data_IF_455796090305
#
_entry.id   IF_455796090305
#
_cell.length_a   1.000
_cell.length_b   1.000
_cell.length_c   1.000
_cell.angle_alpha   90.00
_cell.angle_beta   90.00
_cell.angle_gamma   90.00
#
_symmetry.space_group_name_H-M   'P 1'
#
loop_
_entity.id
_entity.type
_entity.pdbx_description
1 polymer ?
#
# COMPACT_ATOMS: atom_id res chain seq x y z
N UNK A 1 17.54 31.11 -6.10
CA UNK A 1 17.94 29.56 -6.19
C UNK A 1 16.67 28.97 -6.48
N UNK A 2 16.89 28.61 -7.81
CA UNK A 2 15.29 27.90 -8.76
C UNK A 2 15.50 26.28 -8.53
N UNK A 3 14.63 25.55 -7.55
CA UNK A 3 14.49 24.55 -7.50
C UNK A 3 13.82 23.78 -8.36
N UNK A 4 14.54 23.31 -9.20
CA UNK A 4 13.75 22.20 -10.39
C UNK A 4 13.45 21.29 -9.52
N UNK A 5 11.96 20.73 -9.36
CA UNK A 5 11.27 19.40 -9.74
C UNK A 5 10.77 19.39 -10.57
N UNK A 6 11.63 18.56 -11.24
CA UNK A 6 11.44 18.24 -12.71
C UNK A 6 10.27 16.88 -11.94
N UNK A 7 9.17 16.75 -12.07
CA UNK A 7 8.23 15.26 -12.12
C UNK A 7 8.59 14.77 -13.79
N UNK A 8 9.13 13.92 -13.86
CA UNK A 8 9.24 13.58 -15.20
C UNK A 8 7.90 13.39 -15.58
N UNK A 9 6.73 13.55 -15.23
CA UNK A 9 5.54 13.91 -16.20
C UNK A 9 4.74 15.39 -15.99
N UNK A 10 5.20 16.30 -17.10
CA UNK A 10 4.94 17.75 -17.15
C UNK A 10 3.17 17.79 -16.66
N UNK A 11 2.22 16.58 -16.69
CA UNK A 11 0.51 16.81 -16.40
C UNK A 11 0.11 16.92 -14.82
N UNK A 12 1.21 16.87 -13.97
CA UNK A 12 0.45 16.60 -12.44
C UNK A 12 0.84 17.77 -11.75
N UNK A 13 0.19 18.24 -10.72
CA UNK A 13 0.66 18.93 -10.16
C UNK A 13 2.13 18.72 -8.81
N UNK A 14 2.97 19.72 -9.05
CA UNK A 14 3.75 19.17 -7.91
C UNK A 14 3.85 19.05 -6.44
N UNK A 15 2.83 19.99 -6.63
CA UNK A 15 2.43 20.05 -4.65
C UNK A 15 1.04 18.85 -3.72
N UNK A 16 0.10 19.07 -4.68
CA UNK A 16 -1.00 17.92 -4.85
C UNK A 16 -1.42 16.68 -4.91
N UNK A 17 -0.87 16.59 -6.59
CA UNK A 17 -0.75 15.58 -7.72
C UNK A 17 -1.80 15.54 -8.59
N UNK A 18 -2.46 16.62 -8.57
CA UNK A 18 -4.01 16.41 -9.50
C UNK A 18 -3.15 17.01 -10.51
N UNK A 19 -3.76 16.18 -11.43
CA UNK A 19 -3.81 16.41 -13.01
C UNK A 19 -4.01 17.84 -13.53
N UNK A 20 -3.35 18.34 -13.83
CA UNK A 20 -2.91 20.18 -14.42
C UNK A 20 -3.82 19.98 -15.70
N UNK A 21 -4.64 20.96 -16.12
CA UNK A 21 -5.01 21.07 -17.44
C UNK A 21 -3.95 21.93 -17.92
N UNK A 22 -3.11 21.01 -18.77
CA UNK A 22 -2.01 22.18 -19.73
C UNK A 22 -2.87 22.95 -20.97
N UNK A 23 -2.31 24.13 -20.93
CA UNK A 23 -3.09 24.84 -21.94
C UNK A 23 -2.24 23.59 -23.59
N UNK A 24 -2.88 23.94 -24.68
CA UNK A 24 -2.36 23.50 -25.65
C UNK A 24 -1.31 24.74 -26.48
N UNK A 25 -0.67 25.70 -25.67
CA UNK A 25 0.09 26.60 -26.32
C UNK A 25 0.81 26.60 -25.01
N UNK A 26 2.09 27.12 -25.29
CA UNK A 26 3.37 28.02 -24.22
C UNK A 26 3.59 29.54 -25.16
N UNK A 27 4.25 30.47 -24.05
CA UNK A 27 3.94 29.85 -22.51
C UNK A 27 2.76 30.59 -22.31
N UNK A 28 2.15 29.72 -21.25
CA UNK A 28 0.53 30.24 -20.29
C UNK A 28 1.15 29.98 -19.19
N UNK A 29 0.13 30.48 -17.70
CA UNK A 29 0.23 29.99 -16.92
C UNK A 29 -1.25 29.19 -16.31
N UNK A 30 -0.14 27.91 -15.93
CA UNK A 30 -1.19 26.96 -15.01
C UNK A 30 -1.85 27.18 -13.74
N UNK A 31 -2.89 26.97 -13.27
CA UNK A 31 -3.30 26.90 -11.83
C UNK A 31 -4.08 25.59 -11.70
N UNK A 32 -3.51 24.88 -10.31
CA UNK A 32 -4.16 23.71 -9.61
C UNK A 32 -5.31 24.01 -9.10
N UNK A 33 -6.54 23.51 -9.84
CA UNK A 33 -7.91 23.27 -9.74
C UNK A 33 -8.00 22.99 -7.72
N UNK A 34 -7.34 21.91 -7.08
CA UNK A 34 -7.61 21.46 -6.28
C UNK A 34 -6.87 22.61 -5.00
N UNK A 35 -5.25 22.57 -5.17
CA UNK A 35 -3.86 23.79 -4.32
C UNK A 35 -4.20 25.26 -4.53
N UNK A 36 -4.76 25.42 -5.57
CA UNK A 36 -4.62 26.73 -6.30
C UNK A 36 -2.81 27.51 -6.72
N UNK A 37 -2.02 26.49 -6.61
CA UNK A 37 -0.99 26.96 -6.98
C UNK A 37 -0.67 26.92 -8.01
N UNK A 38 0.05 28.16 -8.84
CA UNK A 38 0.36 28.89 -9.92
C UNK A 38 1.72 28.18 -10.34
N UNK A 39 2.05 27.70 -12.03
CA UNK A 39 3.30 27.65 -12.49
C UNK A 39 3.50 27.77 -13.88
N UNK A 40 4.17 28.51 -14.27
CA UNK A 40 4.25 29.47 -15.92
C UNK A 40 5.27 28.53 -16.36
N UNK A 41 4.22 28.47 -16.98
CA UNK A 41 5.09 26.83 -18.15
C UNK A 41 5.31 27.95 -19.39
N UNK A 42 7.00 27.28 -19.64
CA UNK A 42 7.44 28.07 -20.33
C UNK A 42 7.61 27.38 -21.95
N UNK A 43 7.91 27.60 -23.14
CA UNK A 43 8.03 27.31 -24.30
C UNK A 43 9.93 26.11 -24.28
N UNK A 44 9.20 24.99 -24.54
CA UNK A 44 10.83 24.17 -24.50
C UNK A 44 11.14 24.32 -26.53
N UNK A 45 12.41 25.22 -26.40
CA UNK A 45 13.01 25.09 -28.00
C UNK A 45 13.79 24.11 -28.31
N UNK A 46 13.69 23.88 -29.35
CA UNK A 46 15.07 22.16 -29.62
C UNK A 46 14.53 21.05 -29.19
N UNK A 47 13.13 20.70 -29.40
CA UNK A 47 13.06 19.22 -29.36
C UNK A 47 11.84 18.69 -29.90
N UNK A 48 11.96 18.22 -30.58
CA UNK A 48 11.14 17.03 -31.50
C UNK A 48 9.79 16.55 -30.77
N UNK A 49 8.79 16.34 -30.44
CA UNK A 49 7.73 16.18 -29.84
C UNK A 49 6.98 15.30 -30.68
N UNK A 50 6.86 13.92 -30.35
CA UNK A 50 5.88 12.52 -31.36
C UNK A 50 4.72 12.74 -30.73
N UNK A 51 3.26 12.65 -30.86
CA UNK A 51 2.39 12.77 -29.96
C UNK A 51 1.41 11.87 -30.97
N UNK A 52 1.37 10.56 -30.09
CA UNK A 52 0.04 9.66 -31.03
C UNK A 52 -0.93 9.71 -30.48
N UNK A 53 -2.03 10.15 -30.59
CA UNK A 53 -3.33 9.98 -30.51
C UNK A 53 -4.11 9.01 -31.11
N UNK A 54 -4.16 8.01 -29.96
CA UNK A 54 -5.48 6.81 -30.26
C UNK A 54 -6.49 7.43 -29.92
N UNK A 55 -7.77 7.71 -30.57
CA UNK A 55 -8.40 8.12 -30.55
C UNK A 55 -9.74 6.76 -30.66
N UNK A 56 -10.25 6.63 -29.50
CA UNK A 56 -11.05 5.16 -29.37
C UNK A 56 -12.47 5.72 -29.48
N UNK A 57 -13.35 5.04 -30.15
CA UNK A 57 -14.50 5.94 -31.03
C UNK A 57 -15.73 5.21 -30.06
N UNK A 58 -15.41 4.38 -29.35
CA UNK A 58 -16.53 3.81 -27.74
C UNK A 58 -16.50 4.98 -27.06
N UNK A 59 -17.41 5.92 -26.90
CA UNK A 59 -18.26 6.23 -25.84
C UNK A 59 -18.93 5.16 -24.83
N UNK A 60 -18.87 5.74 -23.67
CA UNK A 60 -19.28 4.98 -22.47
C UNK A 60 -20.79 4.60 -22.65
N UNK A 61 -21.76 5.29 -23.68
CA UNK A 61 -22.68 5.11 -23.98
C UNK A 61 -22.86 3.64 -25.24
N UNK A 62 -21.92 3.58 -25.56
CA UNK A 62 -21.66 2.63 -26.65
C UNK A 62 -21.77 0.89 -25.82
N UNK A 63 -22.02 0.84 -24.39
CA UNK A 63 -21.85 0.29 -23.94
C UNK A 63 -23.36 -1.21 -23.62
N UNK A 64 -23.91 -1.33 -25.08
CA UNK A 64 -24.77 -1.58 -25.06
C UNK A 64 -24.76 -2.98 -24.79
N UNK A 65 -24.47 -3.79 -23.42
CA UNK A 65 -24.40 -5.83 -23.69
C UNK A 65 -24.14 -5.35 -21.45
N UNK A 66 -24.25 -4.33 -20.82
CA UNK A 66 -24.42 -4.69 -19.71
C UNK A 66 -26.22 -4.65 -19.98
N UNK A 67 -26.57 -5.98 -20.03
CA UNK A 67 -28.02 -6.41 -19.43
C UNK A 67 -28.12 -6.21 -17.98
N UNK A 68 -28.82 -5.05 -17.63
CA UNK A 68 -29.61 -5.11 -16.85
C UNK A 68 -30.00 -6.32 -15.93
N UNK A 69 -28.65 -7.25 -15.13
CA UNK A 69 -29.16 -8.09 -13.96
C UNK A 69 -30.14 -7.25 -13.09
N UNK A 70 -31.86 -7.23 -13.65
CA UNK A 70 -33.01 -7.54 -13.03
C UNK A 70 -31.92 -8.26 -11.70
N UNK A 71 -32.49 -7.37 -11.00
CA UNK A 71 -32.26 -7.85 -9.44
C UNK A 71 -33.27 -9.14 -9.22
N UNK A 72 -32.99 -10.29 -9.38
CA UNK A 72 -33.42 -11.55 -9.21
C UNK A 72 -33.63 -11.81 -7.75
N UNK A 73 -34.73 -11.69 -7.87
CA UNK A 73 -35.45 -11.80 -6.39
C UNK A 73 -35.57 -13.58 -6.28
N UNK A 74 -35.10 -13.88 -4.76
CA UNK A 74 -34.86 -15.09 -4.60
C UNK A 74 -35.91 -16.10 -4.78
N UNK A 75 -35.91 -16.83 -5.60
CA UNK A 75 -36.90 -17.93 -5.90
C UNK A 75 -37.28 -19.28 -5.10
N UNK A 76 -37.69 -19.26 -4.33
CA UNK A 76 -38.27 -20.63 -3.34
C UNK A 76 -39.45 -21.44 -3.65
N UNK A 77 -39.29 -22.65 -4.23
CA UNK A 77 -40.01 -24.13 -4.08
C UNK A 77 -41.28 -24.19 -2.85
N UNK A 78 -42.14 -22.99 -2.78
CA UNK A 78 -43.33 -23.35 -1.55
C UNK A 78 -44.59 -23.03 -2.76
N UNK A 79 -45.44 -24.09 -2.85
CA UNK A 79 -46.31 -24.70 -2.99
C UNK A 79 -47.69 -23.23 -2.17
N UNK A 80 -47.79 -22.23 -2.95
CA UNK A 80 -48.91 -21.00 -2.20
C UNK A 80 -50.29 -21.85 -1.95
N UNK A 81 -50.79 -21.76 -0.75
CA UNK A 81 -52.20 -22.38 -0.31
C UNK A 81 -53.46 -21.33 -0.67
N UNK A 82 -53.06 -20.51 -1.46
CA UNK A 82 -54.15 -19.80 -1.58
C UNK A 82 -54.50 -19.94 -3.48
N UNK A 83 -53.71 -19.89 -4.33
CA UNK A 83 -53.63 -19.94 -5.62
C UNK A 83 -52.79 -21.22 -6.41
N UNK A 84 -52.23 -22.57 -5.74
CA UNK A 84 -51.47 -23.55 -6.10
C UNK A 84 -50.32 -23.63 -6.33
N UNK A 85 -49.76 -22.27 -6.56
CA UNK A 85 -48.60 -22.03 -7.77
C UNK A 85 -47.29 -22.81 -6.94
N UNK A 86 -46.57 -23.35 -7.52
CA UNK A 86 -45.12 -24.24 -6.91
C UNK A 86 -44.03 -23.49 -6.48
N UNK A 87 -44.09 -22.39 -6.85
CA UNK A 87 -42.94 -21.05 -6.96
C UNK A 87 -43.26 -19.98 -5.99
N UNK A 88 -42.31 -19.18 -5.15
CA UNK A 88 -42.79 -18.06 -4.43
C UNK A 88 -41.67 -17.10 -4.43
N UNK A 89 -41.54 -15.83 -4.88
CA UNK A 89 -40.71 -14.76 -4.89
C UNK A 89 -41.25 -13.56 -4.01
N UNK A 90 -40.23 -13.71 -3.10
CA UNK A 90 -40.41 -13.15 -2.04
C UNK A 90 -39.60 -11.58 -2.59
N UNK A 91 -40.61 -10.57 -2.46
CA UNK A 91 -39.70 -9.34 -2.54
C UNK A 91 -39.66 -8.30 -0.91
N UNK A 92 -38.99 -7.49 -0.49
CA UNK A 92 -39.09 -6.83 0.95
C UNK A 92 -39.68 -5.68 0.34
N UNK A 93 -40.78 -5.27 0.98
CA UNK A 93 -41.15 -3.92 1.22
C UNK A 93 -40.59 -3.63 2.57
N UNK A 94 -40.29 -2.55 2.51
CA UNK A 94 -39.59 -1.70 3.47
C UNK A 94 -40.90 -1.05 4.74
N UNK A 95 -41.65 -1.31 5.37
CA UNK A 95 -42.89 -1.05 6.09
C UNK A 95 -42.38 -0.27 7.26
N UNK A 96 -41.41 0.24 7.49
CA UNK A 96 -41.29 1.00 8.70
C UNK A 96 -40.15 2.26 7.84
N UNK A 97 -40.20 3.65 8.81
CA UNK A 97 -40.02 4.79 8.50
C UNK A 97 -38.78 5.08 7.72
N UNK A 98 -38.14 5.63 7.23
CA UNK A 98 -36.66 5.57 6.44
C UNK A 98 -35.85 6.18 7.36
N UNK A 99 -36.20 6.70 8.48
CA UNK A 99 -35.24 6.90 9.76
C UNK A 99 -34.60 5.36 10.59
N UNK A 100 -35.38 4.08 9.92
CA UNK A 100 -34.88 2.92 11.22
C UNK A 100 -34.20 1.90 9.97
N UNK A 101 -32.72 1.83 9.60
CA UNK A 101 -32.11 1.17 8.77
C UNK A 101 -33.22 -0.50 8.88
N UNK A 102 -32.23 -0.99 7.60
CA UNK A 102 -33.04 -2.72 7.49
C UNK A 102 -32.30 -3.40 8.00
N UNK A 103 -32.99 -4.17 8.96
CA UNK A 103 -32.14 -5.26 10.09
C UNK A 103 -31.81 -6.55 9.35
N UNK A 104 -31.44 -6.57 7.83
CA UNK A 104 -30.78 -7.90 7.32
C UNK A 104 -29.26 -7.42 7.26
N UNK A 105 -28.90 -7.85 7.98
CA UNK A 105 -27.14 -7.36 8.38
C UNK A 105 -26.08 -8.27 8.06
N UNK A 106 -26.77 -8.97 6.79
CA UNK A 106 -25.42 -10.07 6.11
C UNK A 106 -25.39 -9.86 4.70
N UNK A 107 -24.25 -9.43 4.21
CA UNK A 107 -24.02 -9.02 2.91
C UNK A 107 -25.35 -8.38 2.30
N UNK A 108 -26.06 -7.41 2.68
CA UNK A 108 -26.82 -6.50 1.95
C UNK A 108 -25.63 -5.53 1.38
N UNK A 109 -25.94 -5.13 0.18
CA UNK A 109 -25.85 -3.91 -0.31
C UNK A 109 -26.85 -2.61 -0.52
N UNK A 110 -26.40 -1.34 -0.35
CA UNK A 110 -27.63 -0.75 -0.26
C UNK A 110 -26.72 0.63 -1.25
N UNK A 111 -27.65 0.83 -2.47
CA UNK A 111 -26.81 2.56 -3.26
C UNK A 111 -25.48 1.53 -4.21
N UNK A 112 -24.48 3.11 -3.55
CA UNK A 112 -23.07 2.57 -3.86
C UNK A 112 -22.05 2.53 -3.11
N UNK A 113 -22.36 1.35 -1.92
CA UNK A 113 -21.35 1.43 -0.82
C UNK A 113 -20.57 0.56 -1.04
N UNK A 114 -20.50 -0.38 -2.34
CA UNK A 114 -19.35 -0.86 -2.99
C UNK A 114 -18.59 -0.47 -3.91
N UNK A 115 -18.67 0.77 -4.41
CA UNK A 115 -18.22 1.51 -5.35
C UNK A 115 -17.12 2.90 -4.96
N UNK A 116 -17.64 3.65 -3.71
CA UNK A 116 -17.23 4.93 -3.29
C UNK A 116 -17.42 4.94 -1.85
N UNK A 117 -16.40 5.42 -1.18
CA UNK A 117 -16.23 5.50 0.32
C UNK A 117 -17.39 5.57 1.27
N UNK A 118 -18.43 5.10 1.19
CA UNK A 118 -19.46 5.32 2.24
C UNK A 118 -19.70 3.90 2.87
N UNK A 119 -20.75 4.45 3.83
CA UNK A 119 -20.89 2.86 4.85
C UNK A 119 -21.72 1.37 3.70
N UNK A 120 -21.56 0.96 4.17
CA UNK A 120 -22.39 -0.40 4.45
C UNK A 120 -23.42 -0.18 5.45
N UNK A 121 -24.79 -0.76 5.22
CA UNK A 121 -25.56 -0.97 6.04
C UNK A 121 -25.36 -1.65 7.23
N UNK A 122 -24.11 -2.75 7.32
CA UNK A 122 -23.25 -3.11 8.27
C UNK A 122 -22.24 -2.51 8.95
N UNK A 123 -21.73 -1.02 8.51
CA UNK A 123 -21.22 -0.18 8.84
C UNK A 123 -20.20 -0.61 8.47
N UNK A 124 -19.59 -1.31 7.51
CA UNK A 124 -18.20 -1.36 7.01
C UNK A 124 -18.39 -0.32 5.48
N UNK A 125 -17.08 -0.21 5.42
CA UNK A 125 -15.81 0.64 3.61
C UNK A 125 -15.84 -0.49 3.03
N UNK A 126 -16.55 -0.78 1.72
CA UNK A 126 -16.20 -2.15 1.12
C UNK A 126 -14.50 -1.65 0.08
N UNK A 127 -14.82 -0.22 -0.44
CA UNK A 127 -13.35 0.16 -1.00
C UNK A 127 -12.18 0.11 -0.15
N UNK A 128 -12.18 0.07 0.86
CA UNK A 128 -10.84 -0.26 2.28
C UNK A 128 -10.51 -1.74 1.96
N UNK A 129 -11.81 -2.62 2.04
CA UNK A 129 -11.43 -4.11 2.09
C UNK A 129 -11.01 -4.40 0.79
N UNK A 130 -11.45 -3.96 -0.05
CA UNK A 130 -10.58 -4.24 -1.37
C UNK A 130 -9.27 -3.66 -1.60
N UNK A 131 -8.76 -2.72 -1.21
CA UNK A 131 -7.77 -1.88 -1.03
C UNK A 131 -6.37 -2.86 -0.22
N UNK A 132 -7.12 -3.63 0.84
CA UNK A 132 -6.50 -4.88 1.45
C UNK A 132 -6.36 -5.91 0.89
N UNK A 133 -7.11 -6.39 -0.38
CA UNK A 133 -6.94 -7.21 -1.50
C UNK A 133 -6.00 -7.02 -2.47
N UNK A 134 -5.74 -5.35 -2.54
CA UNK A 134 -5.44 -4.98 -3.47
C UNK A 134 -3.47 -5.46 -3.30
N UNK A 135 -3.09 -5.30 -1.71
CA UNK A 135 -2.10 -5.47 -1.66
C UNK A 135 -1.28 -6.63 -2.04
N UNK A 136 -2.29 -7.71 -2.26
CA UNK A 136 -2.01 -9.05 -2.27
C UNK A 136 -1.82 -9.27 -3.96
N UNK A 137 -2.15 -8.28 -4.82
CA UNK A 137 -1.67 -8.30 -6.02
C UNK A 137 -0.25 -8.92 -6.66
N UNK A 138 0.50 -8.00 -5.75
CA UNK A 138 2.07 -8.51 -6.53
C UNK A 138 2.48 -10.05 -6.09
N UNK A 139 1.55 -11.18 -5.56
CA UNK A 139 2.01 -12.09 -4.59
C UNK A 139 3.76 -11.93 -4.23
N UNK A 140 3.43 -10.80 -3.40
CA UNK A 140 4.66 -10.98 -2.90
C UNK A 140 4.81 -10.70 -1.37
N UNK A 141 5.64 -11.50 -0.75
CA UNK A 141 5.74 -11.15 0.99
C UNK A 141 6.42 -10.67 1.89
N UNK A 142 6.06 -9.59 2.68
CA UNK A 142 7.59 -9.01 3.53
C UNK A 142 7.31 -9.08 4.72
N UNK A 143 8.59 -9.58 5.62
CA UNK A 143 8.55 -9.55 6.99
C UNK A 143 9.60 -8.28 7.85
N UNK A 144 9.11 -7.99 8.92
CA UNK A 144 9.91 -6.74 9.58
C UNK A 144 10.35 -7.54 10.94
N UNK A 145 11.77 -7.09 11.58
CA UNK A 145 11.42 -8.01 13.10
C UNK A 145 12.05 -6.75 13.73
N UNK A 146 12.21 -6.81 14.75
CA UNK A 146 13.09 -5.54 15.83
C UNK A 146 13.16 -6.54 16.43
N UNK A 147 14.92 -6.56 16.33
CA UNK A 147 16.12 -6.85 17.34
C UNK A 147 16.18 -5.93 18.77
N UNK A 148 16.73 -6.20 19.58
CA UNK A 148 17.55 -5.40 20.36
C UNK A 148 18.00 -4.01 20.21
N UNK A 149 19.48 -4.32 19.65
CA UNK A 149 19.69 -3.61 18.89
C UNK A 149 19.97 -2.97 16.99
N UNK A 150 18.85 -3.65 16.38
CA UNK A 150 18.96 -4.25 15.13
C UNK A 150 17.23 -3.34 14.40
N UNK A 151 16.92 -3.09 13.40
CA UNK A 151 15.44 -3.76 13.25
C UNK A 151 15.93 -3.94 11.76
N UNK A 152 15.35 -5.19 11.09
CA UNK A 152 15.33 -5.17 9.89
C UNK A 152 13.88 -5.61 9.33
N UNK A 153 14.32 -5.56 7.64
CA UNK A 153 13.22 -5.82 6.74
C UNK A 153 14.01 -7.19 5.73
N UNK A 154 13.12 -7.85 5.79
CA UNK A 154 13.30 -8.91 4.65
C UNK A 154 12.13 -9.30 3.27
N UNK A 155 12.32 -9.28 2.28
CA UNK A 155 11.16 -9.13 1.18
C UNK A 155 11.87 -10.24 0.08
N UNK A 156 10.90 -10.69 -0.57
CA UNK A 156 10.88 -11.37 -1.93
C UNK A 156 11.28 -9.93 -3.03
N UNK A 157 11.90 -10.91 -3.72
CA UNK A 157 12.60 -9.99 -5.04
C UNK A 157 12.22 -10.84 -6.21
N UNK A 158 11.32 -11.01 -6.93
CA UNK A 158 11.27 -11.19 -8.53
C UNK A 158 11.08 -10.42 -9.46
N UNK A 159 12.06 -11.34 -10.15
CA UNK A 159 12.51 -10.63 -11.77
C UNK A 159 11.68 -11.73 -12.52
N UNK A 160 10.78 -11.27 -13.27
CA UNK A 160 9.96 -12.04 -14.09
C UNK A 160 10.65 -12.82 -15.12
N UNK A 161 11.31 -11.71 -16.15
CA UNK A 161 12.41 -11.78 -17.38
C UNK A 161 13.60 -11.25 -16.74
N UNK A 162 14.23 -11.97 -17.61
CA UNK A 162 16.03 -11.71 -17.55
C UNK A 162 16.38 -10.70 -18.29
N UNK A 163 15.46 -9.87 -19.08
CA UNK A 163 15.90 -8.54 -20.00
C UNK A 163 15.51 -7.38 -18.72
N UNK A 164 14.60 -8.10 -17.75
CA UNK A 164 14.58 -6.49 -16.84
C UNK A 164 15.84 -6.57 -16.53
N UNK A 165 16.61 -5.47 -15.97
CA UNK A 165 17.56 -4.67 -15.14
C UNK A 165 17.36 -5.13 -13.89
N UNK A 166 17.30 -6.18 -13.44
CA UNK A 166 17.20 -6.78 -11.90
C UNK A 166 17.23 -5.52 -10.70
N UNK A 167 18.32 -4.95 -10.68
CA UNK A 167 18.87 -4.24 -9.91
C UNK A 167 17.54 -2.71 -9.72
N UNK A 168 17.12 -2.82 -10.97
CA UNK A 168 15.69 -1.67 -11.16
C UNK A 168 14.41 -2.13 -10.75
N UNK A 169 14.55 -3.71 -9.98
CA UNK A 169 13.15 -4.23 -9.26
C UNK A 169 13.52 -4.25 -7.76
N UNK A 170 12.83 -3.04 -7.22
CA UNK A 170 12.69 -3.33 -5.90
C UNK A 170 11.67 -3.07 -4.96
N UNK A 171 11.15 -3.66 -3.82
CA UNK A 171 10.45 -3.13 -2.80
C UNK A 171 10.98 -2.28 -1.61
N UNK A 172 11.97 -2.48 -1.69
CA UNK A 172 12.85 -1.41 -0.57
C UNK A 172 13.56 -0.41 -0.93
N UNK A 173 13.10 0.75 -0.26
CA UNK A 173 13.34 2.18 0.03
C UNK A 173 13.65 2.76 0.79
N UNK A 174 14.82 3.81 0.43
CA UNK A 174 14.90 4.76 1.21
C UNK A 174 14.24 5.89 1.53
N UNK A 175 13.57 6.28 2.63
CA UNK A 175 12.81 7.50 3.33
C UNK A 175 13.59 8.02 3.52
N UNK A 176 14.08 8.50 4.41
CA UNK A 176 15.48 9.54 5.04
C UNK A 176 16.97 8.24 5.07
N UNK A 177 18.11 9.28 5.10
CA UNK A 177 19.27 8.64 5.80
C UNK A 177 18.68 7.42 6.83
N UNK A 178 18.11 7.60 7.72
CA UNK A 178 17.98 7.48 8.96
C UNK A 178 16.77 6.28 9.29
N UNK A 179 15.96 6.26 8.26
CA UNK A 179 14.34 5.86 7.72
C UNK A 179 14.52 4.60 6.67
N UNK A 180 14.03 4.09 6.66
CA UNK A 180 13.94 2.54 5.66
C UNK A 180 12.63 2.12 5.58
N UNK A 181 11.82 1.66 3.97
CA UNK A 181 10.83 1.57 3.94
C UNK A 181 10.72 0.27 2.97
N UNK A 182 9.79 -0.48 3.60
CA UNK A 182 9.00 -1.54 1.95
C UNK A 182 7.76 -1.10 1.86
N UNK A 183 7.58 -1.29 1.10
CA UNK A 183 5.89 -1.02 0.27
C UNK A 183 5.60 -2.28 -0.55
N UNK A 184 4.50 -2.61 -0.19
CA UNK A 184 3.81 -3.95 -0.98
C UNK A 184 2.56 -3.11 -0.95
N UNK A 185 2.30 -3.97 -2.31
CA UNK A 185 0.50 -4.00 -3.38
C UNK A 185 1.36 -3.22 -4.80
N UNK A 186 0.02 -2.47 -4.78
CA UNK A 186 0.28 -1.66 -6.27
C UNK A 186 1.32 -1.26 -6.34
N UNK A 187 2.57 -1.43 -7.38
CA UNK A 187 3.82 -0.93 -7.35
C UNK A 187 3.34 1.18 -7.64
N UNK A 188 2.38 1.22 -8.72
CA UNK A 188 2.53 2.70 -8.40
C UNK A 188 1.92 3.41 -7.47
N UNK A 189 1.19 2.81 -6.57
CA UNK A 189 0.33 3.43 -5.51
C UNK A 189 1.87 3.21 -4.14
N UNK A 190 2.50 2.10 -4.10
CA UNK A 190 3.83 2.12 -3.41
C UNK A 190 4.84 3.25 -3.85
N UNK A 191 5.30 3.06 -4.87
CA UNK A 191 5.95 4.58 -5.13
C UNK A 191 5.11 5.80 -5.10
N UNK A 192 3.93 6.18 -4.88
CA UNK A 192 3.86 7.63 -4.64
C UNK A 192 3.78 7.33 -3.08
N UNK A 193 3.08 6.32 -2.24
CA UNK A 193 3.48 6.92 -1.03
C UNK A 193 4.82 7.08 -0.80
N UNK A 194 5.88 6.22 -1.15
CA UNK A 194 7.24 6.39 -0.76
C UNK A 194 7.60 8.18 -1.04
N UNK A 195 7.38 8.44 -2.63
CA UNK A 195 7.63 9.46 -2.40
C UNK A 195 6.78 10.72 -1.87
N UNK A 196 5.56 10.34 -1.33
CA UNK A 196 5.13 11.50 -0.41
C UNK A 196 5.45 11.41 0.97
N UNK A 197 6.18 10.41 1.81
CA UNK A 197 6.43 10.00 2.62
C UNK A 197 8.28 10.76 2.57
N UNK A 198 8.86 10.64 1.73
CA UNK A 198 10.49 11.62 1.58
C UNK A 198 9.70 12.99 1.46
N UNK A 199 8.82 13.91 0.73
CA UNK A 199 8.45 14.91 1.02
C UNK A 199 8.03 15.36 2.44
N UNK A 200 7.24 14.70 3.29
CA UNK A 200 7.01 14.62 4.76
C UNK A 200 8.44 14.73 5.05
N UNK A 201 8.78 14.28 5.57
CA UNK A 201 10.21 13.54 6.23
C UNK A 201 11.18 15.19 6.06
N UNK A 202 11.30 15.45 4.49
CA UNK A 202 12.18 16.56 4.17
C UNK A 202 11.63 17.89 4.34
N UNK A 203 10.44 18.11 4.64
CA UNK A 203 9.27 19.36 5.30
C UNK A 203 9.49 19.59 6.66
N UNK A 204 9.26 18.42 7.09
CA UNK A 204 9.21 18.12 8.89
C UNK A 204 11.16 18.67 9.43
N UNK A 205 11.90 18.20 8.35
CA UNK A 205 13.43 18.35 8.58
C UNK A 205 13.58 20.48 8.72
N UNK A 206 13.02 20.41 7.43
CA UNK A 206 13.02 21.96 7.18
C UNK A 206 12.32 23.04 8.27
N UNK A 207 11.23 22.64 8.54
CA UNK A 207 10.48 23.37 9.62
C UNK A 207 10.92 23.47 10.90
N UNK A 208 11.31 21.98 11.43
CA UNK A 208 12.21 21.82 12.45
C UNK A 208 13.54 22.12 13.00
N UNK A 209 14.35 21.75 12.18
CA UNK A 209 15.07 21.79 12.35
C UNK A 209 16.68 20.50 12.31
N UNK A 210 15.27 19.17 12.88
CA UNK A 210 15.93 17.60 13.03
C UNK A 210 15.51 16.59 12.64
N UNK A 211 15.92 15.44 12.21
CA UNK A 211 15.68 14.71 11.51
C UNK A 211 13.92 14.28 12.05
N UNK A 212 13.35 13.90 10.92
CA UNK A 212 11.38 13.58 11.11
C UNK A 212 12.13 11.97 12.44
N UNK A 213 11.12 11.44 13.71
CA UNK A 213 11.15 10.53 14.22
C UNK A 213 10.29 9.57 13.64
N UNK A 214 10.41 8.27 12.78
CA UNK A 214 9.56 6.78 12.63
C UNK A 214 8.34 7.23 13.11
N UNK A 215 7.97 6.93 14.38
CA UNK A 215 6.53 6.79 14.48
C UNK A 215 5.69 8.32 14.17
N UNK A 216 6.32 9.47 14.11
CA UNK A 216 5.37 10.57 13.27
C UNK A 216 5.39 10.44 11.75
N UNK A 217 6.69 9.86 11.17
CA UNK A 217 6.47 9.88 10.03
C UNK A 217 5.15 8.79 9.83
N UNK A 218 5.32 7.75 10.67
CA UNK A 218 4.15 6.77 10.61
C UNK A 218 2.89 7.14 10.52
N UNK A 219 2.58 7.97 11.53
CA UNK A 219 1.13 8.83 11.98
C UNK A 219 0.72 9.82 10.53
N UNK A 220 2.01 10.35 10.08
CA UNK A 220 1.67 11.35 9.49
C UNK A 220 1.12 10.61 7.84
N UNK A 221 1.88 9.59 7.87
CA UNK A 221 0.96 8.57 6.60
C UNK A 221 -0.08 7.82 6.72
N UNK A 222 -0.49 7.66 7.95
CA UNK A 222 -1.54 7.15 8.25
C UNK A 222 -2.66 8.22 8.22
N UNK A 223 -2.38 9.47 8.71
CA UNK A 223 -3.34 10.46 8.49
C UNK A 223 -3.69 10.75 7.40
N UNK A 224 -3.09 10.90 6.24
CA UNK A 224 -2.83 10.90 4.95
C UNK A 224 -3.44 9.35 3.79
N UNK A 225 -3.55 8.80 4.85
CA UNK A 225 -4.15 7.52 3.82
C UNK A 225 -5.36 7.44 4.54
N UNK A 226 -6.18 8.22 5.58
CA UNK A 226 -6.83 8.38 6.20
C UNK A 226 -7.94 9.57 5.22
N UNK A 227 -7.35 10.14 4.70
CA UNK A 227 -7.89 11.38 3.82
C UNK A 227 -8.60 10.53 3.09
N UNK A 228 -7.66 9.53 1.69
CA UNK A 228 -8.21 8.42 0.95
C UNK A 228 -9.62 7.33 1.36
N UNK A 229 -9.91 7.60 3.14
CA UNK A 229 -10.80 6.59 3.06
C UNK A 229 -12.54 7.21 3.74
N UNK A 230 -12.11 8.74 3.54
CA UNK A 230 -13.20 9.36 3.60
C UNK A 230 -13.69 10.27 2.66
N UNK A 231 -13.05 11.22 2.01
CA UNK A 231 -13.48 11.16 0.56
C UNK A 231 -13.47 10.53 -0.56
N UNK A 232 -15.10 10.39 -1.12
CA UNK A 232 -15.55 9.83 -1.91
C UNK A 232 -14.76 10.12 -3.59
N UNK A 233 -14.70 10.96 -3.80
CA UNK A 233 -13.56 11.09 -4.99
C UNK A 233 -12.17 10.86 -4.78
N UNK A 234 -12.33 9.82 -4.10
CA UNK A 234 -10.51 9.15 -4.54
C UNK A 234 -10.60 7.82 -3.77
N UNK A 235 -10.10 7.08 -4.34
CA UNK A 235 -9.80 5.56 -4.07
C UNK A 235 -8.95 5.36 -2.66
N UNK A 236 -8.65 4.59 -1.80
CA UNK A 236 -7.90 4.03 -1.14
C UNK A 236 -6.36 3.78 -1.67
N UNK A 237 -5.46 3.95 -1.25
CA UNK A 237 -3.79 3.26 -2.17
C UNK A 237 -4.57 1.75 -1.83
N UNK A 238 -4.33 1.33 -2.66
CA UNK A 238 -3.66 -0.32 -2.48
C UNK A 238 -2.42 -0.95 -2.40
N UNK A 239 -1.52 -0.30 -1.36
CA UNK A 239 -0.12 -0.59 -0.44
C UNK A 239 -0.28 -0.55 1.05
N UNK A 240 0.75 -1.23 1.36
CA UNK A 240 0.91 -0.81 2.80
C UNK A 240 2.47 -0.85 2.81
N UNK A 241 2.60 -0.36 4.03
CA UNK A 241 4.46 0.12 4.00
C UNK A 241 4.52 -0.48 5.25
N UNK A 242 5.68 -0.85 5.54
CA UNK A 242 6.41 -1.04 6.91
C UNK A 242 8.03 -0.23 6.64
N UNK A 243 7.73 0.07 7.74
CA UNK A 243 8.89 1.39 8.41
C UNK A 243 9.94 1.09 9.33
N UNK A 244 11.75 0.80 8.78
CA UNK A 244 12.66 0.96 10.51
C UNK A 244 13.66 1.95 10.54
N UNK A 245 13.59 2.17 11.82
CA UNK A 245 14.40 3.09 12.50
C UNK A 245 15.25 2.91 13.11
N UNK A 246 16.10 3.45 13.54
CA UNK A 246 16.57 3.01 14.94
C UNK A 246 16.17 4.93 15.83
N UNK A 247 15.70 4.76 16.74
CA UNK A 247 15.15 5.79 17.55
C UNK A 247 16.20 5.96 18.98
N UNK A 248 16.59 6.86 19.08
CA UNK A 248 17.65 7.14 19.96
C UNK A 248 17.74 6.87 21.52
N UNK A 249 15.70 7.49 21.87
CA UNK A 249 15.19 6.69 22.98
C UNK A 249 14.76 5.72 23.41
N UNK A 250 13.92 4.93 22.01
CA UNK A 250 13.28 3.59 22.14
C UNK A 250 14.21 2.75 21.21
N UNK A 251 15.08 2.65 20.81
CA UNK A 251 16.41 2.05 20.37
C UNK A 251 15.62 1.26 19.04
N UNK A 252 15.75 0.22 18.16
CA UNK A 252 14.97 -0.06 17.25
C UNK A 252 13.69 0.03 17.06
N UNK A 253 13.12 0.43 16.19
CA UNK A 253 11.64 0.50 15.90
C UNK A 253 11.42 -0.15 14.80
N UNK A 254 10.27 -0.79 14.37
CA UNK A 254 9.18 -1.20 13.20
C UNK A 254 7.89 -0.59 13.46
N UNK A 255 7.47 0.15 12.04
CA UNK A 255 5.58 0.69 12.10
C UNK A 255 5.39 -0.01 11.21
N UNK A 256 3.35 -0.41 10.98
CA UNK A 256 2.99 -0.80 9.76
C UNK A 256 2.31 0.41 9.60
N UNK A 257 2.25 0.63 8.27
CA UNK A 257 0.98 1.32 7.77
C UNK A 257 0.25 0.71 6.91
N UNK A 258 -1.10 1.03 6.97
CA UNK A 258 -2.03 0.43 6.23
C UNK A 258 -3.33 1.44 5.74
N UNK A 259 -3.77 0.66 4.18
CA UNK A 259 -4.48 1.79 3.71
C UNK A 259 -5.81 2.42 4.30
N UNK A 260 -6.12 1.76 5.47
CA UNK A 260 -7.29 2.34 5.70
C UNK A 260 -6.65 3.74 6.97
N UNK A 261 -5.72 3.68 7.11
CA UNK A 261 -5.19 5.01 7.68
C UNK A 261 -4.74 4.68 9.35
N UNK A 262 -4.55 3.53 9.61
CA UNK A 262 -3.70 3.07 10.80
C UNK A 262 -2.31 2.64 10.30
N UNK A 263 -2.04 3.04 11.88
CA UNK A 263 -0.11 2.59 12.09
C UNK A 263 -0.08 2.06 13.44
N UNK A 264 0.89 1.51 13.60
CA UNK A 264 1.55 0.74 14.87
C UNK A 264 2.82 0.20 14.95
N UNK A 265 3.34 0.69 15.92
CA UNK A 265 4.91 -0.08 16.35
C UNK A 265 4.71 -1.49 16.64
N UNK A 266 5.39 -2.80 15.82
CA UNK A 266 5.40 -3.97 16.29
C UNK A 266 6.92 -4.65 16.66
N UNK A 267 6.73 -5.42 17.23
CA UNK A 267 7.90 -6.56 17.69
C UNK A 267 8.40 -7.24 16.25
N UNK A 268 7.53 -7.85 15.80
CA UNK A 268 7.71 -8.44 14.32
C UNK A 268 6.11 -8.20 13.86
N UNK A 269 6.29 -7.89 12.22
CA UNK A 269 5.31 -7.74 11.00
C UNK A 269 5.35 -8.40 9.85
N UNK A 270 4.57 -8.89 9.66
CA UNK A 270 4.91 -9.45 7.79
C UNK A 270 3.52 -8.63 7.02
N UNK A 271 3.33 -8.42 5.17
CA UNK A 271 2.61 -7.86 4.84
C UNK A 271 2.50 -8.67 3.57
N UNK A 272 1.51 -9.06 2.68
CA UNK A 272 1.13 -9.76 1.32
C UNK A 272 0.90 -10.79 1.71
N UNK A 273 0.82 -11.76 0.61
CA UNK A 273 0.10 -12.83 0.25
C UNK A 273 0.04 -14.23 1.28
N UNK A 274 0.99 -14.48 2.20
CA UNK A 274 1.56 -15.17 3.05
C UNK A 274 1.63 -14.41 4.13
N UNK A 275 1.33 -13.25 4.62
CA UNK A 275 0.78 -12.74 5.82
C UNK A 275 0.64 -13.48 6.66
N UNK A 276 -0.50 -14.14 7.34
CA UNK A 276 -1.04 -15.06 8.51
C UNK A 276 -0.10 -15.89 8.64
N UNK A 277 0.70 -16.41 7.75
CA UNK A 277 1.41 -17.74 8.05
C UNK A 277 2.88 -17.33 8.65
N UNK A 278 3.35 -16.45 8.33
CA UNK A 278 4.58 -15.58 8.56
C UNK A 278 3.67 -14.77 10.10
N UNK A 279 3.02 -14.25 10.41
CA UNK A 279 2.98 -14.22 11.72
C UNK A 279 2.64 -14.61 12.69
N UNK A 280 1.69 -15.69 12.51
CA UNK A 280 1.66 -17.05 13.20
C UNK A 280 3.02 -17.78 13.17
N UNK A 281 3.98 -17.50 13.12
CA UNK A 281 5.53 -18.17 12.98
C UNK A 281 5.95 -17.20 14.24
N UNK A 282 6.20 -15.76 13.52
CA UNK A 282 6.49 -14.93 14.31
C UNK A 282 6.30 -15.16 15.73
N UNK A 283 4.66 -14.99 15.92
CA UNK A 283 4.20 -15.07 16.66
C UNK A 283 4.68 -16.00 17.86
N UNK A 284 5.00 -17.55 17.79
CA UNK A 284 5.51 -18.60 18.15
C UNK A 284 7.02 -18.38 18.86
N UNK A 285 7.47 -17.78 17.54
CA UNK A 285 9.62 -17.57 18.31
C UNK A 285 9.38 -16.48 18.86
N UNK A 286 9.26 -15.21 18.72
CA UNK A 286 9.32 -14.16 19.92
C UNK A 286 8.77 -14.61 21.15
N UNK A 287 7.41 -15.40 21.13
CA UNK A 287 6.84 -15.65 22.26
C UNK A 287 8.32 -16.48 23.07
N UNK A 288 9.43 -17.05 22.79
CA UNK A 288 10.19 -18.14 22.91
C UNK A 288 11.10 -17.13 23.46
N UNK A 289 11.74 -16.06 22.71
CA UNK A 289 12.86 -15.12 22.80
C UNK A 289 12.37 -14.00 22.48
N UNK A 290 11.99 -12.81 23.37
CA UNK A 290 11.83 -11.68 22.85
C UNK A 290 12.59 -11.05 22.17
N UNK A 291 14.11 -10.92 23.23
CA UNK A 291 15.52 -10.95 22.79
C UNK A 291 16.37 -10.75 22.31
N UNK A 292 16.42 -10.28 20.70
CA UNK A 292 16.78 -10.61 19.79
C UNK A 292 18.48 -10.09 19.63
N UNK A 293 19.60 -10.88 19.45
CA UNK A 293 20.41 -10.25 18.96
C UNK A 293 20.53 -10.08 17.54
N UNK A 294 21.26 -9.15 16.95
CA UNK A 294 21.05 -8.07 15.84
C UNK A 294 21.57 -9.68 14.71
N UNK A 295 22.19 -10.75 14.63
CA UNK A 295 21.82 -11.80 13.44
C UNK A 295 20.64 -12.84 13.93
N UNK A 296 20.34 -13.07 15.47
CA UNK A 296 18.86 -13.22 14.99
C UNK A 296 17.72 -12.80 14.67
N UNK A 297 18.06 -11.49 14.87
CA UNK A 297 16.82 -10.68 14.11
C UNK A 297 16.83 -11.01 12.67
N UNK A 298 17.90 -10.74 11.89
CA UNK A 298 18.25 -11.26 10.15
C UNK A 298 17.43 -12.54 9.72
N UNK A 299 18.39 -13.30 10.69
CA UNK A 299 17.54 -14.74 10.88
C UNK A 299 16.05 -15.34 10.77
N UNK A 300 15.66 -14.96 11.71
CA UNK A 300 14.32 -15.00 11.63
C UNK A 300 13.50 -14.15 10.81
N UNK A 301 13.86 -13.15 10.35
CA UNK A 301 13.05 -12.52 9.26
C UNK A 301 13.08 -13.42 8.16
N UNK A 302 14.35 -13.79 7.87
CA UNK A 302 14.75 -14.98 6.51
C UNK A 302 14.00 -16.20 7.11
N UNK A 303 14.03 -17.10 8.08
CA UNK A 303 13.37 -18.30 8.59
C UNK A 303 11.76 -17.91 8.39
N UNK A 304 11.34 -17.07 8.75
CA UNK A 304 10.14 -16.60 8.71
C UNK A 304 9.36 -16.77 7.05
N UNK A 305 10.20 -15.81 6.71
CA UNK A 305 10.26 -16.02 5.12
C UNK A 305 9.67 -17.36 4.23
N UNK A 306 11.33 -18.19 4.47
CA UNK A 306 11.06 -19.58 3.87
C UNK A 306 9.85 -20.55 4.78
N UNK A 307 9.72 -20.27 5.96
CA UNK A 307 8.50 -21.48 6.57
C UNK A 307 7.10 -20.70 5.64
N UNK A 308 6.81 -19.16 5.76
CA UNK A 308 6.02 -18.88 5.45
C UNK A 308 5.39 -19.06 3.69
N UNK A 309 6.78 -19.41 2.76
CA UNK A 309 6.41 -19.60 1.35
C UNK A 309 7.14 -21.33 1.10
N UNK A 310 7.20 -21.83 2.49
CA UNK A 310 7.05 -23.14 2.04
C UNK A 310 8.81 -23.73 1.32
N UNK A 311 9.63 -22.82 1.00
CA UNK A 311 10.67 -22.54 -0.33
C UNK A 311 11.76 -22.57 0.72
N UNK A 312 12.77 -23.12 0.17
CA UNK A 312 14.40 -22.29 0.02
C UNK A 312 14.27 -21.30 -0.16
N UNK A 313 14.42 -19.85 0.10
CA UNK A 313 14.71 -18.56 -0.67
C UNK A 313 16.13 -18.35 -0.57
N UNK A 314 16.86 -18.32 -2.15
CA UNK A 314 18.08 -17.92 -2.37
C UNK A 314 18.43 -16.23 -2.09
N UNK A 315 19.54 -16.20 -2.05
CA UNK A 315 20.17 -14.66 -1.86
C UNK A 315 19.94 -13.96 -2.39
N UNK A 316 19.70 -14.09 -3.95
CA UNK A 316 19.10 -13.11 -5.49
C UNK A 316 17.74 -13.16 -5.03
N UNK A 317 17.29 -14.03 -4.86
CA UNK A 317 15.44 -13.85 -4.89
C UNK A 317 15.03 -13.04 -3.15
N UNK A 318 16.12 -12.60 -2.78
CA UNK A 318 15.41 -11.14 -1.52
C UNK A 318 16.33 -9.93 -1.74
N UNK A 319 15.59 -9.21 -0.94
CA UNK A 319 16.45 -8.22 -0.53
C UNK A 319 16.14 -7.72 0.83
N UNK A 320 17.34 -7.89 1.69
CA UNK A 320 17.30 -7.53 3.40
C UNK A 320 18.00 -6.11 3.55
N UNK A 321 16.96 -5.41 4.53
CA UNK A 321 17.68 -4.28 4.86
C UNK A 321 17.91 -4.16 6.39
N UNK A 322 18.45 -3.34 6.74
CA UNK A 322 19.15 -3.02 8.30
C UNK A 322 19.67 -2.16 8.53
N UNK A 323 19.05 -1.67 9.97
CA UNK A 323 19.46 -0.54 10.61
C UNK A 323 19.72 -1.13 12.45
N UNK A 324 21.02 -1.05 12.42
CA UNK A 324 21.30 -1.12 13.85
C UNK A 324 21.62 0.46 14.62
N UNK A 325 21.94 -0.02 15.73
CA UNK A 325 22.80 0.68 16.91
C UNK A 325 24.09 1.99 16.49
N UNK A 326 25.15 0.70 15.87
CA UNK A 326 26.22 1.35 15.70
C UNK A 326 26.27 1.95 14.59
N UNK A 327 25.52 1.95 13.24
CA UNK A 327 25.17 2.26 12.12
C UNK A 327 23.19 3.00 11.94
N UNK A 328 23.01 3.61 12.70
CA UNK A 328 22.08 4.56 12.20
C UNK A 328 21.30 4.53 10.98
N UNK A 329 22.27 4.83 9.97
CA UNK A 329 21.94 4.91 8.45
C UNK A 329 21.52 3.81 7.94
N UNK A 330 20.14 3.75 6.97
CA UNK A 330 19.67 2.38 6.28
C UNK A 330 20.50 2.09 5.49
N UNK A 331 20.41 0.60 5.31
CA UNK A 331 21.63 0.13 4.45
C UNK A 331 20.79 -0.99 4.17
N UNK A 332 21.12 -2.05 2.56
CA UNK A 332 21.21 -2.91 2.19
C UNK A 332 21.97 -3.95 2.44
N UNK A 333 21.49 -5.06 2.65
CA UNK A 333 22.79 -5.75 3.00
C UNK A 333 23.02 -6.87 1.57
N UNK A 334 24.25 -6.77 1.37
CA UNK A 334 24.88 -7.66 -0.09
C UNK A 334 24.42 -9.27 -0.12
N UNK A 335 24.57 -9.80 -1.57
CA UNK A 335 24.17 -11.09 -1.36
C UNK A 335 25.08 -11.80 -0.69
N UNK A 336 26.30 -11.75 -0.87
CA UNK A 336 27.14 -12.52 0.15
C UNK A 336 26.73 -12.67 1.85
N UNK A 337 26.60 -11.08 1.86
CA UNK A 337 26.29 -11.36 4.15
C UNK A 337 24.87 -11.84 3.85
N UNK A 338 23.62 -11.69 2.82
CA UNK A 338 22.52 -12.69 2.87
C UNK A 338 22.65 -14.43 2.58
N UNK A 339 23.46 -14.57 2.04
CA UNK A 339 24.05 -15.94 1.97
C UNK A 339 24.85 -16.42 2.86
N UNK A 340 25.32 -15.64 3.76
CA UNK A 340 26.28 -15.97 4.62
C UNK A 340 24.82 -16.57 6.08
N UNK A 341 23.80 -15.56 6.13
CA UNK A 341 22.58 -15.77 7.08
C UNK A 341 21.68 -16.97 6.61
N UNK A 342 21.91 -17.07 5.54
CA UNK A 342 21.47 -18.45 4.89
C UNK A 342 21.98 -19.22 5.51
N UNK A 343 23.17 -19.65 4.86
CA UNK A 343 24.28 -21.06 5.62
C UNK A 343 24.06 -20.82 7.09
N UNK A 344 24.34 -19.91 7.81
CA UNK A 344 23.65 -20.21 9.54
C UNK A 344 22.60 -20.70 9.42
N UNK A 345 21.31 -20.31 8.92
CA UNK A 345 20.38 -20.95 9.11
C UNK A 345 20.52 -22.38 8.98
N UNK A 346 20.63 -23.33 7.87
CA UNK A 346 20.63 -24.34 7.15
C UNK A 346 21.60 -25.74 8.39
N UNK A 347 22.54 -24.74 9.15
CA UNK A 347 24.05 -25.17 9.70
C UNK A 347 23.17 -25.35 11.13
N UNK A 348 21.66 -24.82 11.20
CA UNK A 348 21.08 -24.79 13.05
C UNK A 348 20.01 -25.91 12.77
N UNK A 349 19.23 -26.49 11.41
CA UNK A 349 18.53 -27.24 11.27
C UNK A 349 18.89 -29.09 11.26
#
# INVERSE_FOLDING_TARGET
MTINFVSIDSDFCGLCGTILALPPNAPADVSCKVCNTRWHVKEKKDHLVCRVEKIYERTVADTDGIEQEESVDSVVEHVCTKCGHNKATYSTMQTRSADEGQTMSRGSSAGFDRHITIFSPEGRVYQVEYAFKAINSTNLTAVAVKGKDTSVIAVQKRVPDGLIVADTVTSVYQLTPTIGCVAIGLIPDAKFQVRRAQSEAASWKYKNGYDMPCELLAKKMADLNQYYTQNAEMRSLGCALIMIAYDDEDGPVVFRVDPAGYYRGMKGVSVGVKQVAATSFLEKKIKKKADLSGAEAIELALEALQTSLGIDVRAKDLEVAVITKENKKFSKLTGEQVEHHLNQIANRD
#
